data_IF_711292215433
#
_entry.id   IF_711292215433
#
_cell.length_a   1.000
_cell.length_b   1.000
_cell.length_c   1.000
_cell.angle_alpha   90.00
_cell.angle_beta   90.00
_cell.angle_gamma   90.00
#
_symmetry.space_group_name_H-M   'P 1'
#
loop_
_entity.id
_entity.type
_entity.pdbx_description
1 polymer ?
#
# COMPACT_ATOMS: atom_id res chain seq x y z
N UNK A 1 19.43 -0.09 -36.09
CA UNK A 1 20.38 -1.81 -36.50
C UNK A 1 19.23 -3.17 -36.45
N UNK A 2 18.50 -2.92 -35.01
CA UNK A 2 17.47 -4.42 -34.90
C UNK A 2 16.54 -4.17 -36.04
N UNK A 3 16.13 -3.42 -36.59
CA UNK A 3 14.82 -3.45 -37.59
C UNK A 3 15.84 -3.56 -39.09
N UNK A 4 17.04 -3.57 -39.23
CA UNK A 4 17.73 -4.06 -40.64
C UNK A 4 18.26 -5.43 -40.18
N UNK A 5 18.15 -5.93 -39.42
CA UNK A 5 18.24 -7.19 -39.31
C UNK A 5 17.03 -8.17 -39.56
N UNK A 6 15.78 -7.73 -39.27
CA UNK A 6 14.73 -8.19 -38.93
C UNK A 6 13.90 -8.24 -40.36
N UNK A 7 14.03 -7.15 -41.22
CA UNK A 7 13.85 -6.85 -42.92
C UNK A 7 15.08 -8.09 -43.64
N UNK A 8 15.78 -8.36 -43.20
CA UNK A 8 16.70 -9.03 -43.38
C UNK A 8 16.94 -10.69 -43.65
N UNK A 9 16.30 -11.15 -41.89
CA UNK A 9 16.05 -12.70 -41.89
C UNK A 9 14.16 -13.06 -42.38
N UNK A 10 13.61 -12.20 -42.24
CA UNK A 10 12.10 -12.44 -42.83
C UNK A 10 11.65 -11.57 -43.82
N UNK A 11 12.30 -11.63 -44.63
CA UNK A 11 12.28 -10.69 -46.61
C UNK A 11 11.35 -9.37 -46.14
N UNK A 12 10.75 -8.76 -47.46
CA UNK A 12 9.47 -7.68 -47.36
C UNK A 12 8.55 -7.79 -46.45
N UNK A 13 9.10 -7.86 -44.88
CA UNK A 13 7.20 -7.56 -44.37
C UNK A 13 7.39 -6.19 -44.56
N UNK A 14 5.74 -5.96 -44.76
CA UNK A 14 5.20 -5.21 -45.09
C UNK A 14 5.33 -3.93 -43.53
N UNK A 15 5.58 -2.64 -44.06
CA UNK A 15 6.11 -1.97 -42.55
C UNK A 15 4.55 -1.73 -42.16
N UNK A 16 3.67 -1.78 -42.66
CA UNK A 16 2.58 -1.62 -41.70
C UNK A 16 2.44 -2.89 -40.47
N UNK A 17 2.71 -4.13 -40.97
CA UNK A 17 3.08 -5.51 -40.09
C UNK A 17 3.83 -5.33 -39.21
N UNK A 18 4.90 -4.67 -39.38
CA UNK A 18 5.92 -4.47 -38.08
C UNK A 18 5.16 -3.15 -37.02
N UNK A 19 4.89 -2.53 -37.95
CA UNK A 19 3.92 -1.58 -36.83
C UNK A 19 2.64 -1.89 -36.22
N UNK A 20 2.43 -2.97 -36.21
CA UNK A 20 1.51 -3.53 -35.95
C UNK A 20 1.70 -4.28 -34.98
N UNK A 21 3.24 -5.10 -35.23
CA UNK A 21 3.23 -5.88 -34.25
C UNK A 21 4.03 -4.84 -32.45
N UNK A 22 4.73 -3.90 -32.91
CA UNK A 22 5.20 -2.88 -32.31
C UNK A 22 4.22 -2.68 -31.29
N UNK A 23 3.02 -2.07 -32.21
CA UNK A 23 1.80 -1.43 -30.76
C UNK A 23 1.44 -2.71 -30.24
N UNK A 24 1.20 -4.22 -30.82
CA UNK A 24 0.66 -5.02 -30.26
C UNK A 24 2.01 -5.28 -28.72
N UNK A 25 3.69 -5.41 -28.80
CA UNK A 25 4.15 -5.49 -28.08
C UNK A 25 3.90 -4.49 -26.50
N UNK A 26 4.01 -3.09 -27.26
CA UNK A 26 4.20 -1.80 -26.73
C UNK A 26 2.57 -1.99 -25.71
N UNK A 27 1.24 -2.18 -26.24
CA UNK A 27 0.62 -2.26 -25.32
C UNK A 27 0.52 -3.58 -24.38
N UNK A 28 1.18 -4.81 -24.69
CA UNK A 28 1.41 -5.90 -23.50
C UNK A 28 2.36 -5.58 -22.76
N UNK A 29 3.35 -4.85 -22.96
CA UNK A 29 4.33 -3.96 -22.00
C UNK A 29 3.72 -3.39 -20.76
N UNK A 30 3.05 -2.04 -21.66
CA UNK A 30 1.91 -1.14 -21.11
C UNK A 30 0.97 -1.97 -20.04
N UNK A 31 0.34 -3.06 -20.24
CA UNK A 31 -0.40 -4.23 -19.64
C UNK A 31 0.21 -4.56 -18.16
N UNK A 32 0.91 -5.12 -18.97
CA UNK A 32 1.85 -5.53 -17.91
C UNK A 32 2.85 -4.82 -17.26
N UNK A 33 3.02 -3.37 -17.37
CA UNK A 33 3.65 -2.56 -16.30
C UNK A 33 3.03 -2.12 -15.43
N UNK A 34 1.33 -2.15 -15.54
CA UNK A 34 0.42 -1.36 -14.89
C UNK A 34 -0.35 -2.68 -13.69
N UNK A 35 -0.23 -3.94 -14.53
CA UNK A 35 -0.31 -5.31 -13.27
C UNK A 35 0.82 -5.20 -12.52
N UNK A 36 2.27 -5.32 -13.02
CA UNK A 36 3.65 -5.41 -12.20
C UNK A 36 3.52 -4.00 -11.48
N UNK A 37 2.65 -2.83 -11.57
CA UNK A 37 2.36 -2.22 -10.60
C UNK A 37 1.96 -2.41 -9.31
N UNK A 38 2.83 -3.60 -8.82
CA UNK A 38 2.84 -3.79 -7.22
C UNK A 38 3.14 -2.59 -6.70
N UNK A 39 1.83 -1.71 -6.52
CA UNK A 39 1.88 -0.70 -5.53
C UNK A 39 2.76 -0.30 -4.75
N UNK A 40 3.70 0.94 -4.51
CA UNK A 40 4.18 1.08 -3.12
C UNK A 40 2.82 0.68 -1.78
N UNK A 41 2.57 0.17 -1.54
CA UNK A 41 0.90 0.17 -1.28
C UNK A 41 1.85 0.83 0.76
N UNK A 42 1.97 1.98 0.50
CA UNK A 42 2.69 2.46 1.73
C UNK A 42 1.62 2.91 3.05
N UNK A 43 1.53 1.73 3.85
CA UNK A 43 0.68 1.17 4.83
C UNK A 43 0.89 2.10 6.36
N UNK A 44 0.33 2.98 7.07
CA UNK A 44 0.85 3.49 8.10
C UNK A 44 -0.21 3.15 9.14
N UNK A 45 0.30 2.55 10.38
CA UNK A 45 -0.88 1.92 10.94
C UNK A 45 -0.24 2.24 12.76
N UNK A 46 -1.17 2.88 13.21
CA UNK A 46 -0.65 3.44 14.46
C UNK A 46 -1.55 2.65 15.39
N UNK A 47 -1.34 1.87 16.70
CA UNK A 47 -1.92 1.40 17.03
C UNK A 47 -1.82 2.25 18.29
N UNK A 48 -2.85 1.95 19.19
CA UNK A 48 -3.69 2.26 20.70
C UNK A 48 -3.50 1.67 21.40
N UNK A 49 -3.34 1.06 22.82
CA UNK A 49 -3.57 0.45 23.57
C UNK A 49 -4.73 1.26 24.78
N UNK A 50 -5.72 0.92 25.59
CA UNK A 50 -6.28 1.27 26.18
C UNK A 50 -6.09 1.22 27.73
N UNK A 51 -5.47 2.42 28.34
CA UNK A 51 -5.08 2.54 29.70
C UNK A 51 -5.73 1.85 30.99
N UNK A 52 -6.55 1.70 30.66
CA UNK A 52 -7.75 1.07 31.61
C UNK A 52 -7.83 -0.54 31.38
N UNK A 53 -8.36 -0.55 29.96
CA UNK A 53 -8.11 -1.97 29.69
C UNK A 53 -7.32 -2.63 28.46
N UNK A 54 -6.23 -3.39 29.04
CA UNK A 54 -4.98 -3.96 28.36
C UNK A 54 -5.76 -5.00 27.23
N UNK A 55 -6.94 -5.23 27.03
CA UNK A 55 -7.70 -6.15 25.91
C UNK A 55 -8.26 -5.14 24.94
N UNK A 56 -7.98 -4.14 25.03
CA UNK A 56 -8.78 -3.11 24.01
C UNK A 56 -7.51 -2.51 23.57
N UNK A 57 -7.40 -2.36 22.06
CA UNK A 57 -6.67 -1.66 21.29
C UNK A 57 -7.46 -1.55 19.67
N UNK A 58 -6.81 0.06 19.66
CA UNK A 58 -7.67 0.77 18.23
C UNK A 58 -6.29 0.80 17.53
N UNK A 59 -7.26 0.64 16.46
CA UNK A 59 -5.48 0.82 15.06
C UNK A 59 -6.01 1.80 13.94
N UNK A 60 -5.63 2.69 13.68
CA UNK A 60 -5.71 3.59 12.78
C UNK A 60 -4.52 3.44 11.82
N UNK A 61 -5.56 2.93 10.59
CA UNK A 61 -4.69 2.58 8.80
C UNK A 61 -4.66 4.05 8.55
N UNK A 62 -4.07 4.06 7.98
CA UNK A 62 -3.96 5.27 6.90
C UNK A 62 -3.32 4.40 5.63
N UNK A 63 -3.56 4.48 3.80
CA UNK A 63 -3.36 3.58 2.89
C UNK A 63 -3.38 4.55 1.85
N UNK A 64 -2.82 4.60 0.91
CA UNK A 64 -2.75 5.36 -0.46
C UNK A 64 -4.01 4.68 -1.57
N UNK A 65 -4.58 5.70 -2.13
CA UNK A 65 -5.21 5.17 -2.77
C UNK A 65 -5.01 4.85 -3.82
N UNK A 66 -5.66 3.37 -4.90
CA UNK A 66 -4.99 2.79 -5.73
C UNK A 66 -5.11 3.53 -6.67
N UNK A 67 -6.17 4.56 -7.37
CA UNK A 67 -6.56 4.65 -8.59
C UNK A 67 -7.05 6.15 -9.01
N UNK A 68 -6.08 7.07 -7.48
CA UNK A 68 -6.36 8.40 -7.41
C UNK A 68 -5.38 9.27 -6.12
N UNK A 69 -4.97 10.45 -6.32
CA UNK A 69 -4.05 10.95 -4.93
C UNK A 69 -4.95 11.23 -4.18
N UNK A 70 -4.39 10.24 -2.90
CA UNK A 70 -5.75 10.59 -2.13
C UNK A 70 -5.25 9.33 -0.78
N UNK A 71 -5.10 9.50 0.46
CA UNK A 71 -5.18 8.23 1.32
C UNK A 71 -6.44 8.28 1.66
N UNK A 72 -6.94 7.02 2.24
CA UNK A 72 -7.61 6.18 2.86
C UNK A 72 -7.10 5.91 4.17
N UNK A 73 -8.71 6.22 4.92
CA UNK A 73 -8.43 6.12 6.58
C UNK A 73 -8.98 5.39 7.40
N UNK A 74 -8.80 4.03 7.94
CA UNK A 74 -9.74 3.54 8.41
C UNK A 74 -9.07 3.28 10.24
N UNK A 75 -10.40 3.38 10.76
CA UNK A 75 -10.15 3.29 12.09
C UNK A 75 -10.73 1.38 12.36
N UNK A 76 -10.09 1.29 13.35
CA UNK A 76 -10.25 -0.54 13.94
C UNK A 76 -10.20 -0.47 15.18
N UNK A 77 -11.42 -0.57 16.02
CA UNK A 77 -11.54 -1.31 17.22
C UNK A 77 -11.49 -3.07 17.73
N UNK A 78 -10.23 -3.38 18.29
CA UNK A 78 -9.92 -4.44 18.05
C UNK A 78 -10.14 -5.08 20.10
N UNK A 79 -10.74 -5.72 20.39
CA UNK A 79 -10.96 -6.81 21.56
C UNK A 79 -10.41 -7.92 21.46
N UNK A 80 -9.71 -8.01 22.46
CA UNK A 80 -8.82 -9.34 22.86
C UNK A 80 -9.99 -10.16 23.38
N UNK A 81 -10.65 -11.25 23.25
CA UNK A 81 -11.55 -12.25 23.63
C UNK A 81 -10.48 -13.25 24.49
N UNK A 82 -9.88 -13.78 23.60
CA UNK A 82 -8.54 -14.74 23.99
C UNK A 82 -7.30 -14.43 23.60
N UNK A 83 -6.44 -15.39 23.70
CA UNK A 83 -4.79 -15.64 23.56
C UNK A 83 -5.24 -15.51 21.48
N UNK A 84 -5.73 -16.07 21.07
CA UNK A 84 -5.65 -15.97 19.30
C UNK A 84 -6.79 -15.47 19.04
N UNK A 85 -8.04 -14.96 19.67
CA UNK A 85 -9.37 -14.44 18.97
C UNK A 85 -9.36 -13.37 19.34
N UNK A 86 -9.56 -12.42 18.84
CA UNK A 86 -9.92 -10.95 18.66
C UNK A 86 -10.87 -10.49 18.11
N UNK A 87 -12.52 -9.60 18.42
CA UNK A 87 -12.81 -9.28 17.84
C UNK A 87 -12.82 -7.80 17.45
N UNK A 88 -12.85 -7.43 16.05
CA UNK A 88 -13.23 -6.89 14.91
C UNK A 88 -14.07 -5.68 14.81
N UNK A 89 -13.56 -4.33 15.35
CA UNK A 89 -15.01 -3.20 14.31
C UNK A 89 -14.39 -2.51 13.98
N UNK A 90 -15.12 -1.78 12.63
CA UNK A 90 -15.27 -0.94 12.45
C UNK A 90 -15.86 0.59 12.66
N UNK A 91 -15.52 0.86 12.94
CA UNK A 91 -15.41 2.42 13.52
C UNK A 91 -15.56 3.66 12.93
N UNK A 92 -16.07 4.57 12.13
CA UNK A 92 -15.68 6.00 11.87
C UNK A 92 -15.47 6.97 12.47
N UNK A 93 -16.30 6.78 13.67
CA UNK A 93 -16.14 8.07 14.68
C UNK A 93 -15.62 7.85 15.81
N UNK A 94 -14.82 7.06 16.20
CA UNK A 94 -13.81 7.35 17.37
C UNK A 94 -12.93 8.28 17.87
N UNK A 95 -12.90 9.27 18.38
CA UNK A 95 -12.47 10.06 19.05
C UNK A 95 -11.02 9.25 20.04
N UNK A 96 -9.81 9.63 19.29
CA UNK A 96 -8.81 9.30 20.42
C UNK A 96 -8.31 10.07 21.19
N UNK A 97 -8.96 9.70 22.51
CA UNK A 97 -8.74 10.86 23.62
C UNK A 97 -7.22 10.05 24.80
N UNK A 98 -5.96 10.96 24.39
CA UNK A 98 -4.86 10.86 25.25
C UNK A 98 -5.03 10.77 26.71
N UNK A 99 -6.01 10.72 27.63
CA UNK A 99 -6.33 10.48 28.70
C UNK A 99 -6.45 8.86 28.48
N UNK A 100 -7.37 8.36 27.70
CA UNK A 100 -7.95 6.93 27.92
C UNK A 100 -6.95 6.16 27.32
N UNK A 101 -6.15 6.55 26.22
CA UNK A 101 -5.02 5.85 24.77
C UNK A 101 -3.97 6.32 25.42
N UNK A 102 -2.87 5.11 25.37
CA UNK A 102 -1.49 5.50 25.02
C UNK A 102 -1.32 4.22 23.67
N UNK A 103 -0.17 5.20 22.72
CA UNK A 103 0.09 4.52 21.60
C UNK A 103 1.12 3.67 22.04
N UNK A 104 0.75 2.67 21.32
CA UNK A 104 2.01 1.33 20.95
C UNK A 104 2.83 1.36 20.52
N UNK A 105 2.33 1.38 18.85
CA UNK A 105 3.57 1.32 18.25
C UNK A 105 4.61 2.43 17.98
N UNK A 106 5.32 2.63 18.77
CA UNK A 106 5.96 3.62 18.47
C UNK A 106 7.22 3.25 16.85
N UNK A 107 6.40 3.32 16.29
CA UNK A 107 7.26 3.98 14.48
C UNK A 107 7.59 3.02 13.65
N UNK A 108 6.61 2.65 12.88
CA UNK A 108 6.73 2.60 11.32
C UNK A 108 6.23 3.90 10.32
N UNK A 109 6.88 4.91 9.90
CA UNK A 109 6.01 5.22 9.16
C UNK A 109 7.25 5.49 7.81
N UNK A 110 6.46 4.54 7.36
CA UNK A 110 6.58 3.89 5.53
C UNK A 110 6.29 5.04 4.67
N UNK A 111 5.73 6.32 5.21
CA UNK A 111 4.66 7.21 3.95
C UNK A 111 6.13 8.35 3.71
N UNK A 112 6.80 8.43 4.88
CA UNK A 112 8.22 9.61 5.12
C UNK A 112 7.24 11.11 4.91
N UNK A 113 6.23 10.90 5.42
CA UNK A 113 5.70 12.47 5.95
C UNK A 113 6.44 13.33 7.33
N UNK A 114 6.92 14.39 6.02
CA UNK A 114 7.82 15.71 7.01
C UNK A 114 7.20 15.70 8.66
N UNK A 115 7.66 15.28 9.74
CA UNK A 115 7.02 15.92 10.93
C UNK A 115 6.69 14.94 11.79
N UNK A 116 6.92 13.29 11.43
CA UNK A 116 6.68 12.42 12.30
C UNK A 116 7.77 11.59 12.28
N UNK A 117 8.89 11.48 13.32
CA UNK A 117 9.82 11.02 13.34
C UNK A 117 9.88 9.20 13.67
N UNK A 118 10.90 8.30 13.15
CA UNK A 118 11.44 7.11 13.23
C UNK A 118 12.08 7.62 14.60
N UNK A 119 12.57 6.43 15.35
CA UNK A 119 13.37 5.63 16.14
C UNK A 119 13.08 4.56 16.94
N UNK A 120 14.15 3.44 16.50
CA UNK A 120 13.94 2.12 17.24
C UNK A 120 15.32 2.68 17.70
N UNK A 121 16.19 2.02 19.22
CA UNK A 121 15.10 0.66 19.95
C UNK A 121 15.64 0.92 21.26
N UNK A 122 14.53 0.49 22.03
CA UNK A 122 15.47 -0.02 23.33
C UNK A 122 15.30 -1.45 23.27
N UNK A 123 16.28 -1.91 23.53
CA UNK A 123 16.93 -3.58 23.33
C UNK A 123 16.08 -3.78 24.94
#
# INVERSE_FOLDING_TARGET
MFLMICQYLFGELSTRFVAMLFLLIFGICLGMAMLSWKSDWKTQAILYRNKKNNRQTIEYRMRTNRFGPGFEKQLIRRTKILPFLESVHFEDTISVDSATWNRVNEKVNEMGFPGEYIDLPSK
#
